data_IF_281979351069
#
_entry.id   IF_281979351069
#
_cell.length_a   1.000
_cell.length_b   1.000
_cell.length_c   1.000
_cell.angle_alpha   90.00
_cell.angle_beta   90.00
_cell.angle_gamma   90.00
#
_symmetry.space_group_name_H-M   'P 1'
#
loop_
_entity.id
_entity.type
_entity.pdbx_description
1 polymer ?
#
# COMPACT_ATOMS: atom_id res chain seq x y z
N UNK A 1 7.88 1.36 -15.27
CA UNK A 1 6.27 1.86 -15.34
C UNK A 1 6.13 3.47 -16.11
N UNK A 2 5.60 3.69 -17.11
CA UNK A 2 5.31 5.12 -17.90
C UNK A 2 3.91 5.72 -17.27
N UNK A 3 4.17 6.57 -16.53
CA UNK A 3 2.88 7.07 -15.83
C UNK A 3 3.10 8.98 -16.14
N UNK A 4 2.05 9.25 -16.93
CA UNK A 4 2.06 11.12 -16.75
C UNK A 4 1.15 11.40 -15.84
N UNK A 5 1.58 12.57 -14.71
CA UNK A 5 1.04 13.05 -13.76
C UNK A 5 1.28 14.50 -13.70
N UNK A 6 -0.37 15.30 -13.82
CA UNK A 6 -0.02 16.68 -13.67
C UNK A 6 -0.57 16.91 -12.32
N UNK A 7 0.11 17.68 -11.52
CA UNK A 7 0.05 17.54 -10.34
C UNK A 7 -0.16 19.96 -9.91
N UNK A 8 -1.46 20.00 -9.19
CA UNK A 8 -1.44 21.43 -8.67
C UNK A 8 -1.91 21.84 -7.39
N UNK A 9 -1.04 22.70 -7.12
CA UNK A 9 -0.83 23.32 -5.77
C UNK A 9 -2.51 24.61 -5.48
N UNK A 10 -2.43 24.75 -4.58
CA UNK A 10 -3.63 25.70 -4.34
C UNK A 10 -4.74 25.93 -5.23
N UNK A 11 -5.29 24.89 -5.86
CA UNK A 11 -6.34 24.45 -6.96
C UNK A 11 -6.01 25.52 -7.97
N UNK A 12 -5.41 26.31 -8.35
CA UNK A 12 -5.08 26.86 -9.33
C UNK A 12 -4.71 28.24 -8.25
N UNK A 13 -4.58 28.64 -7.38
CA UNK A 13 -4.52 29.31 -6.50
C UNK A 13 -6.06 30.12 -6.35
N UNK A 14 -7.38 29.44 -6.30
CA UNK A 14 -8.16 29.62 -5.86
C UNK A 14 -8.63 29.23 -4.55
N UNK A 15 -8.00 27.97 -4.38
CA UNK A 15 -8.19 27.21 -3.20
C UNK A 15 -6.82 27.10 -2.00
N UNK A 16 -6.22 28.13 -1.36
CA UNK A 16 -4.78 28.00 -0.64
C UNK A 16 -5.22 26.65 0.46
N UNK A 17 -3.77 25.91 0.05
CA UNK A 17 -3.81 24.63 1.07
C UNK A 17 -4.71 23.18 0.17
N UNK A 18 -5.50 23.51 -0.59
CA UNK A 18 -5.92 22.23 -1.75
C UNK A 18 -4.98 21.67 -2.89
N UNK A 19 -4.46 21.21 -2.92
CA UNK A 19 -3.98 20.32 -3.90
C UNK A 19 -4.50 19.30 -5.00
N UNK A 20 -4.27 19.06 -5.95
CA UNK A 20 -4.66 17.86 -6.52
C UNK A 20 -3.79 17.31 -7.82
N UNK A 21 -4.11 15.90 -7.78
CA UNK A 21 -3.65 15.21 -9.06
C UNK A 21 -3.89 14.34 -9.67
N UNK A 22 -3.99 14.61 -11.04
CA UNK A 22 -4.16 13.69 -11.98
C UNK A 22 -3.11 12.90 -12.72
N UNK A 23 -3.97 11.44 -12.61
CA UNK A 23 -2.55 10.44 -13.28
C UNK A 23 -2.68 9.73 -14.30
N UNK A 24 -2.06 9.32 -15.47
CA UNK A 24 -2.30 8.40 -16.38
C UNK A 24 -1.43 7.59 -16.48
N UNK A 25 -1.45 6.00 -16.52
CA UNK A 25 -0.48 5.00 -16.18
C UNK A 25 -0.66 4.71 -17.67
N UNK A 26 -0.38 4.03 -18.70
CA UNK A 26 0.35 3.34 -20.15
C UNK A 26 0.17 1.77 -19.85
N UNK A 27 -0.25 1.18 -20.26
CA UNK A 27 0.01 -0.72 -20.22
C UNK A 27 1.48 -1.09 -20.10
N UNK A 28 1.67 -1.57 -19.04
CA UNK A 28 2.85 -2.87 -18.81
C UNK A 28 2.66 -3.94 -18.71
N UNK A 29 2.75 -5.11 -20.08
CA UNK A 29 2.18 -6.35 -20.20
C UNK A 29 3.61 -7.16 -20.14
N UNK A 30 3.20 -8.53 -20.41
CA UNK A 30 3.94 -9.53 -20.01
C UNK A 30 5.12 -9.44 -21.03
N UNK A 31 6.18 -10.91 -20.83
CA UNK A 31 7.21 -10.95 -21.93
C UNK A 31 6.96 -11.48 -23.50
N UNK A 32 6.36 -11.53 -23.32
CA UNK A 32 5.53 -12.81 -24.66
C UNK A 32 4.04 -12.30 -24.76
N UNK A 33 3.47 -12.26 -26.65
CA UNK A 33 2.51 -11.45 -26.86
C UNK A 33 2.03 -10.32 -27.48
N UNK A 34 1.02 -9.64 -28.01
CA UNK A 34 0.94 -8.55 -28.38
C UNK A 34 1.34 -7.04 -27.90
N UNK A 35 1.44 -7.13 -26.71
CA UNK A 35 2.45 -6.19 -25.67
C UNK A 35 3.75 -6.69 -24.65
N UNK A 36 4.88 -6.90 -25.12
CA UNK A 36 5.97 -7.19 -25.21
C UNK A 36 6.50 -5.81 -24.01
N UNK A 37 6.61 -6.49 -22.83
CA UNK A 37 7.11 -4.95 -21.60
C UNK A 37 7.83 -5.74 -20.44
N UNK A 38 7.65 -7.31 -20.58
CA UNK A 38 8.46 -7.96 -19.77
C UNK A 38 8.45 -7.81 -18.28
N UNK A 39 7.30 -8.14 -17.76
CA UNK A 39 7.02 -8.55 -16.27
C UNK A 39 6.17 -9.79 -15.51
N UNK A 40 6.49 -10.10 -14.57
CA UNK A 40 5.53 -10.98 -13.40
C UNK A 40 4.08 -10.35 -13.65
N UNK A 41 3.04 -11.47 -13.60
CA UNK A 41 1.66 -11.25 -13.76
C UNK A 41 1.28 -10.38 -12.79
N UNK A 42 2.13 -10.54 -11.66
CA UNK A 42 1.17 -9.58 -10.42
C UNK A 42 2.17 -8.35 -10.30
N UNK A 43 2.89 -8.09 -11.27
CA UNK A 43 2.96 -6.85 -11.61
C UNK A 43 2.62 -5.88 -12.98
N UNK A 44 2.05 -6.85 -13.47
CA UNK A 44 1.25 -6.55 -14.86
C UNK A 44 0.55 -5.26 -14.63
N UNK A 45 -0.11 -4.29 -15.35
CA UNK A 45 -1.60 -3.62 -15.44
C UNK A 45 -1.70 -3.09 -16.37
N UNK A 46 -3.02 -3.03 -16.98
CA UNK A 46 -3.32 -2.29 -18.09
C UNK A 46 -3.73 -1.03 -18.11
N UNK A 47 -4.00 -0.25 -19.18
CA UNK A 47 -3.97 1.62 -19.36
C UNK A 47 -5.08 1.49 -17.83
N UNK A 48 -4.47 2.67 -16.92
CA UNK A 48 -5.34 3.36 -16.18
C UNK A 48 -4.89 4.77 -15.83
N UNK A 49 -5.65 5.09 -14.96
CA UNK A 49 -6.08 6.47 -14.50
C UNK A 49 -6.10 6.53 -13.01
N UNK A 50 -5.82 7.95 -12.04
CA UNK A 50 -5.82 7.83 -10.87
C UNK A 50 -5.92 10.10 -10.50
N UNK A 51 -6.82 9.93 -9.77
CA UNK A 51 -7.21 11.02 -9.37
C UNK A 51 -6.50 11.20 -7.51
N UNK A 52 -6.05 12.29 -7.14
CA UNK A 52 -5.84 12.64 -5.59
C UNK A 52 -6.37 13.96 -5.43
N UNK A 53 -6.59 14.39 -3.86
CA UNK A 53 -7.18 15.52 -3.76
C UNK A 53 -6.67 15.59 -2.24
N UNK A 54 -5.96 16.06 -1.60
CA UNK A 54 -5.69 16.79 -0.29
C UNK A 54 -5.90 17.99 0.30
N UNK A 55 -6.00 18.20 1.71
CA UNK A 55 -6.73 19.69 1.64
C UNK A 55 -5.84 19.88 3.50
N UNK A 56 -5.40 21.01 3.48
CA UNK A 56 -4.68 21.19 4.65
C UNK A 56 -5.80 22.01 5.65
N UNK A 57 -6.36 21.73 6.45
CA UNK A 57 -7.51 22.21 7.29
C UNK A 57 -7.00 22.87 8.01
N UNK A 58 -5.76 23.38 8.35
CA UNK A 58 -4.92 24.77 9.49
C UNK A 58 -4.56 23.64 10.83
N UNK A 59 -4.24 24.14 11.41
CA UNK A 59 -3.58 23.58 12.72
C UNK A 59 -2.59 22.58 12.95
N UNK A 60 -2.48 22.20 11.97
CA UNK A 60 -1.19 20.95 11.79
C UNK A 60 -2.35 19.67 11.15
N UNK A 61 -3.75 20.07 10.97
CA UNK A 61 -4.39 19.07 10.11
C UNK A 61 -4.62 19.03 9.20
N UNK A 62 -4.60 17.55 8.55
CA UNK A 62 -5.02 17.37 6.82
C UNK A 62 -5.80 16.50 6.91
N UNK A 63 -6.84 16.21 5.63
CA UNK A 63 -7.71 14.99 4.80
C UNK A 63 -7.06 15.11 3.68
N UNK A 64 -6.80 13.62 3.10
CA UNK A 64 -6.97 13.33 1.98
C UNK A 64 -7.41 12.55 0.96
N UNK A 65 -7.91 12.23 -0.22
CA UNK A 65 -8.44 11.01 -0.76
C UNK A 65 -7.79 11.25 -2.02
N UNK A 66 -8.12 9.71 -2.87
CA UNK A 66 -7.44 9.48 -3.82
C UNK A 66 -8.27 8.47 -4.30
N UNK A 67 -8.36 7.89 -5.96
CA UNK A 67 -9.14 7.42 -6.20
C UNK A 67 -8.52 6.86 -7.58
N UNK A 68 -8.08 4.97 -7.87
CA UNK A 68 -7.75 4.78 -8.93
C UNK A 68 -8.75 3.71 -10.06
N UNK A 69 -7.89 3.42 -11.13
CA UNK A 69 -8.94 2.39 -12.17
C UNK A 69 -8.13 1.97 -13.08
N UNK A 70 -7.69 0.93 -13.41
CA UNK A 70 -7.33 0.61 -14.00
C UNK A 70 -7.48 -0.72 -15.13
N UNK A 71 -7.61 -0.90 -16.10
CA UNK A 71 -7.41 -1.87 -16.62
C UNK A 71 -6.81 -3.32 -16.26
N UNK A 72 -6.95 -4.38 -16.53
CA UNK A 72 -6.07 -5.97 -15.55
C UNK A 72 -5.91 -6.34 -17.16
N UNK A 73 -4.88 -7.51 -17.09
CA UNK A 73 -4.32 -7.95 -18.57
C UNK A 73 -4.97 -9.42 -18.49
N UNK A 74 -4.80 -9.99 -19.77
CA UNK A 74 -5.49 -10.88 -19.84
C UNK A 74 -4.77 -12.18 -18.65
N UNK A 75 -3.49 -12.28 -18.79
CA UNK A 75 -2.68 -12.86 -17.47
C UNK A 75 -2.93 -12.92 -16.08
N UNK A 76 -3.43 -11.64 -15.81
CA UNK A 76 -4.00 -11.40 -14.53
C UNK A 76 -5.35 -11.89 -14.48
N UNK A 77 -6.16 -12.39 -15.56
CA UNK A 77 -7.56 -13.17 -15.53
C UNK A 77 -7.51 -14.32 -16.20
N UNK A 78 -6.01 -14.87 -16.30
CA UNK A 78 -5.75 -16.40 -16.80
C UNK A 78 -6.61 -17.26 -15.64
N UNK A 79 -7.84 -17.23 -15.92
CA UNK A 79 -8.71 -18.71 -15.76
C UNK A 79 -8.12 -20.50 -15.87
N UNK A 80 -7.19 -20.19 -16.46
CA UNK A 80 -6.48 -21.48 -16.96
C UNK A 80 -5.37 -21.98 -16.09
N UNK A 81 -4.89 -21.12 -14.84
CA UNK A 81 -4.02 -20.82 -13.75
C UNK A 81 -4.25 -21.28 -12.76
N UNK A 82 -4.75 -22.67 -12.03
CA UNK A 82 -5.76 -22.47 -10.31
C UNK A 82 -4.89 -22.25 -9.33
N UNK A 83 -3.26 -21.68 -9.70
CA UNK A 83 -2.92 -21.38 -8.35
C UNK A 83 -3.14 -20.04 -8.58
N UNK A 84 -3.62 -18.97 -10.05
CA UNK A 84 -4.21 -17.56 -9.76
C UNK A 84 -5.32 -17.82 -9.14
N UNK A 85 -5.37 -15.88 -8.65
CA UNK A 85 -6.76 -15.55 -7.85
C UNK A 85 -7.32 -14.25 -8.18
N UNK A 86 -8.31 -13.91 -7.91
CA UNK A 86 -8.89 -12.47 -8.12
C UNK A 86 -8.74 -12.25 -9.81
N UNK A 87 -10.26 -12.46 -10.12
CA UNK A 87 -10.79 -12.14 -11.74
C UNK A 87 -11.29 -10.52 -11.91
N UNK A 88 -11.35 -10.33 -12.62
CA UNK A 88 -12.21 -8.87 -13.48
C UNK A 88 -11.45 -8.04 -14.32
N UNK A 89 -12.05 -7.01 -14.93
CA UNK A 89 -11.57 -6.18 -16.59
C UNK A 89 -11.32 -5.04 -15.60
N UNK A 90 -10.81 -4.60 -14.19
CA UNK A 90 -10.41 -3.92 -13.68
C UNK A 90 -9.93 -3.52 -12.50
N UNK A 91 -8.94 -3.02 -11.83
CA UNK A 91 -8.32 -2.98 -10.73
C UNK A 91 -8.67 -1.29 -10.28
N UNK A 92 -9.21 -1.54 -9.15
CA UNK A 92 -9.72 -0.11 -8.82
C UNK A 92 -9.20 -0.58 -7.08
N UNK A 93 -9.45 1.19 -6.72
CA UNK A 93 -8.73 1.90 -5.55
C UNK A 93 -9.20 2.59 -5.28
N UNK A 94 -10.16 2.58 -4.26
CA UNK A 94 -10.52 3.88 -3.13
C UNK A 94 -9.92 4.44 -2.04
N UNK A 95 -9.11 5.12 -1.73
CA UNK A 95 -8.35 5.56 -0.40
C UNK A 95 -8.72 7.09 0.08
N UNK A 96 -9.33 7.15 1.43
CA UNK A 96 -9.16 8.23 2.39
C UNK A 96 -8.08 7.92 3.55
N UNK A 97 -7.65 9.64 3.70
CA UNK A 97 -6.96 9.88 4.74
C UNK A 97 -6.97 10.88 5.93
N UNK A 98 -6.22 10.67 7.41
CA UNK A 98 -6.50 12.13 7.47
C UNK A 98 -5.24 11.95 8.25
N UNK A 99 -4.49 13.24 8.89
CA UNK A 99 -3.51 13.35 9.16
C UNK A 99 -3.30 14.70 10.29
N UNK A 100 -2.63 14.18 11.34
CA UNK A 100 -2.35 15.51 12.43
C UNK A 100 -1.17 15.86 12.70
N UNK A 101 -0.23 16.56 12.06
CA UNK A 101 1.29 17.04 12.50
C UNK A 101 1.96 18.63 13.41
N UNK A 102 1.38 18.96 14.54
CA UNK A 102 1.54 19.82 14.96
C UNK A 102 2.32 19.59 16.05
N UNK A 103 2.89 20.37 17.15
CA UNK A 103 2.94 20.13 18.53
C UNK A 103 4.25 18.74 18.74
N UNK A 104 4.84 18.47 18.20
CA UNK A 104 5.80 17.42 18.17
C UNK A 104 4.91 15.60 17.93
N UNK A 105 3.96 16.10 17.78
CA UNK A 105 2.97 14.81 17.45
C UNK A 105 2.33 14.83 15.96
N UNK A 106 3.13 13.31 15.56
CA UNK A 106 1.93 12.86 14.72
C UNK A 106 1.19 11.93 14.51
N UNK A 107 0.19 11.84 14.09
CA UNK A 107 -1.30 11.12 13.80
C UNK A 107 -1.33 10.96 12.56
N UNK A 108 -1.26 9.92 11.83
CA UNK A 108 -2.22 9.58 10.74
C UNK A 108 -2.81 8.13 10.55
N UNK A 109 -3.80 8.22 10.01
CA UNK A 109 -4.67 7.08 9.64
C UNK A 109 -5.30 7.21 8.12
N UNK A 110 -5.58 6.07 7.35
CA UNK A 110 -5.77 5.80 5.91
C UNK A 110 -6.98 4.19 6.16
N UNK A 111 -7.82 4.72 5.04
CA UNK A 111 -8.43 3.11 5.10
C UNK A 111 -8.44 3.18 3.10
N UNK A 112 -8.23 2.33 3.07
CA UNK A 112 -8.11 1.89 1.74
C UNK A 112 -9.42 0.96 1.51
N UNK A 113 -10.57 0.74 0.62
CA UNK A 113 -11.59 -0.07 -0.34
C UNK A 113 -10.80 -0.56 -1.52
N UNK A 114 -10.64 -1.99 -1.68
CA UNK A 114 -9.91 -1.88 -3.14
C UNK A 114 -10.25 -3.35 -4.33
N UNK A 115 -10.68 -3.07 -5.07
CA UNK A 115 -11.21 -4.35 -6.19
C UNK A 115 -10.14 -4.83 -6.92
N UNK A 116 -9.98 -6.32 -7.12
CA UNK A 116 -9.09 -6.92 -7.74
C UNK A 116 -7.55 -5.68 -8.00
N UNK A 117 -7.29 -5.43 -6.87
CA UNK A 117 -5.67 -4.97 -7.05
C UNK A 117 -4.99 -5.09 -5.60
N UNK A 118 -5.67 -5.26 -4.38
CA UNK A 118 -4.88 -6.11 -3.16
C UNK A 118 -3.96 -6.90 -3.53
N UNK A 119 -2.85 -7.26 -3.44
CA UNK A 119 -2.09 -8.86 -4.17
C UNK A 119 -1.82 -9.63 -2.85
N UNK A 120 -1.77 -10.56 -2.81
CA UNK A 120 -2.07 -11.76 -1.96
C UNK A 120 -0.47 -12.41 -2.41
N UNK A 121 0.50 -13.21 -1.68
CA UNK A 121 1.74 -14.29 -2.20
C UNK A 121 2.46 -13.92 -3.30
N UNK A 122 3.20 -14.41 -4.00
CA UNK A 122 4.06 -14.65 -4.64
C UNK A 122 3.81 -15.21 -5.93
N UNK A 123 4.38 -14.85 -6.89
CA UNK A 123 4.35 -15.75 -8.48
C UNK A 123 6.06 -16.67 -8.39
N UNK A 124 5.88 -16.62 -7.42
CA UNK A 124 7.48 -17.52 -7.18
C UNK A 124 7.27 -18.77 -6.28
N UNK A 125 8.25 -19.81 -6.60
CA UNK A 125 8.21 -21.06 -6.34
C UNK A 125 7.85 -21.35 -4.78
N UNK A 126 7.74 -20.35 -3.88
CA UNK A 126 7.18 -20.43 -2.30
C UNK A 126 5.76 -20.19 -2.14
N UNK A 127 4.79 -20.16 -3.02
CA UNK A 127 3.10 -20.10 -2.79
C UNK A 127 2.50 -21.04 -3.82
N UNK A 128 2.31 -21.91 -3.19
CA UNK A 128 0.83 -22.58 -3.99
C UNK A 128 -0.26 -21.48 -5.18
N UNK A 129 -0.93 -20.70 -4.38
CA UNK A 129 -1.50 -19.84 -4.34
C UNK A 129 -1.03 -18.39 -4.39
N UNK A 130 -1.75 -17.62 -5.17
CA UNK A 130 -1.21 -15.90 -5.26
C UNK A 130 -2.34 -15.19 -6.14
N UNK A 131 -2.38 -13.82 -6.52
CA UNK A 131 -3.35 -13.14 -7.19
C UNK A 131 -3.49 -12.08 -6.63
N UNK A 132 -4.94 -11.51 -6.75
CA UNK A 132 -5.34 -10.38 -6.73
C UNK A 132 -6.58 -11.14 -5.56
N UNK A 133 -6.72 -9.96 -4.47
CA UNK A 133 -7.86 -10.16 -3.75
C UNK A 133 -9.08 -9.37 -4.72
N UNK A 134 -10.51 -9.96 -5.01
CA UNK A 134 -11.71 -9.66 -5.30
C UNK A 134 -12.24 -8.17 -4.99
N UNK A 135 -12.04 -8.10 -3.23
CA UNK A 135 -11.65 -6.91 -2.31
C UNK A 135 -11.56 -6.93 -1.26
N UNK A 136 -10.70 -6.16 -1.31
CA UNK A 136 -9.81 -5.85 -0.27
C UNK A 136 -9.99 -4.59 1.09
N UNK A 137 -10.05 -4.45 2.14
CA UNK A 137 -10.12 -3.29 3.37
C UNK A 137 -8.72 -3.25 4.17
N UNK A 138 -8.27 -1.92 3.65
CA UNK A 138 -7.12 -1.62 4.16
C UNK A 138 -7.06 -0.94 4.87
N UNK A 139 -6.68 -1.21 6.47
CA UNK A 139 -6.53 -0.04 7.65
C UNK A 139 -5.17 0.35 7.97
N UNK A 140 -4.53 1.59 8.24
CA UNK A 140 -3.28 1.72 8.62
C UNK A 140 -3.73 2.83 9.59
N UNK A 141 -3.15 2.91 10.64
CA UNK A 141 -3.37 4.11 11.85
C UNK A 141 -1.89 4.24 12.68
N UNK A 142 -0.89 5.32 12.69
CA UNK A 142 0.39 5.78 13.22
C UNK A 142 0.04 7.01 13.94
N UNK A 143 0.92 6.39 15.58
CA UNK A 143 1.14 7.77 16.83
C UNK A 143 3.17 7.63 16.49
N UNK A 144 3.26 8.95 16.89
CA UNK A 144 4.53 9.13 16.96
C UNK A 144 4.74 10.75 17.82
N UNK A 145 5.77 10.35 18.41
CA UNK A 145 6.09 12.03 18.67
C UNK A 145 7.68 12.55 18.98
N UNK A 146 7.77 13.46 18.61
CA UNK A 146 9.34 13.84 18.20
C UNK A 146 9.75 14.43 19.76
N UNK A 147 10.72 14.06 20.54
CA UNK A 147 11.45 14.31 20.89
C UNK A 147 12.31 15.66 20.99
N UNK A 148 12.74 16.46 21.58
CA UNK A 148 14.09 17.38 21.24
C UNK A 148 15.32 16.93 21.18
N UNK A 149 15.50 15.75 22.13
CA UNK A 149 16.81 15.08 21.94
C UNK A 149 17.06 13.95 20.72
N UNK A 150 15.89 14.51 19.56
CA UNK A 150 16.11 13.83 18.84
C UNK A 150 14.96 12.22 18.57
N UNK A 151 14.98 11.66 19.68
CA UNK A 151 14.34 10.58 19.77
C UNK A 151 12.98 10.47 19.22
N UNK A 152 12.23 9.43 18.38
CA UNK A 152 11.28 9.56 18.04
C UNK A 152 10.43 8.24 17.95
N UNK A 153 9.92 7.88 18.59
CA UNK A 153 9.00 6.89 18.94
C UNK A 153 7.64 6.38 18.13
N UNK A 154 7.21 5.45 17.58
CA UNK A 154 6.04 5.08 17.17
C UNK A 154 5.55 4.08 17.36
N UNK A 155 4.72 4.13 17.27
CA UNK A 155 3.25 2.81 16.97
C UNK A 155 2.27 2.62 15.74
N UNK A 156 2.24 1.55 15.36
CA UNK A 156 1.48 1.26 14.66
C UNK A 156 0.58 -0.10 14.36
N UNK A 157 -0.65 0.09 13.79
CA UNK A 157 -1.63 -0.60 13.46
C UNK A 157 -1.90 -0.97 11.89
N UNK A 158 -1.58 -2.10 11.75
CA UNK A 158 -2.28 -2.28 10.04
C UNK A 158 -2.65 -3.48 9.69
N UNK A 159 -3.88 -3.49 8.94
CA UNK A 159 -4.92 -4.54 8.85
C UNK A 159 -4.69 -4.31 7.14
N UNK A 160 -5.33 -5.51 6.57
CA UNK A 160 -5.44 -5.57 5.41
C UNK A 160 -6.31 -7.03 5.09
N UNK A 161 -7.50 -7.03 5.19
CA UNK A 161 -8.50 -7.94 4.88
C UNK A 161 -8.97 -8.25 3.57
N UNK A 162 -8.91 -9.28 2.71
CA UNK A 162 -9.10 -9.84 1.57
C UNK A 162 -10.87 -10.71 1.60
N UNK A 163 -11.42 -10.37 0.70
CA UNK A 163 -12.97 -10.59 0.67
C UNK A 163 -13.08 -11.49 -0.46
N UNK A 164 -14.27 -12.35 -0.57
CA UNK A 164 -14.10 -13.34 -1.20
C UNK A 164 -12.90 -14.20 -2.76
N UNK A 165 -11.86 -14.60 -1.73
CA UNK A 165 -10.39 -14.81 -2.44
C UNK A 165 -11.34 -16.84 -2.39
N UNK A 166 -11.04 -17.20 -3.72
CA UNK A 166 -11.53 -18.36 -4.24
C UNK A 166 -11.12 -19.05 -3.85
N UNK A 167 -11.82 -20.12 -3.10
CA UNK A 167 -11.83 -21.17 -2.15
C UNK A 167 -11.11 -20.94 -0.46
N UNK A 168 -10.87 -19.70 -0.34
CA UNK A 168 -10.72 -19.41 0.75
C UNK A 168 -11.59 -18.33 1.81
N UNK A 169 -12.52 -18.07 0.66
CA UNK A 169 -13.42 -16.59 1.66
C UNK A 169 -12.91 -15.87 1.78
N UNK A 170 -13.01 -14.85 2.94
CA UNK A 170 -12.02 -14.07 3.88
C UNK A 170 -11.48 -14.23 4.34
N UNK A 171 -10.14 -13.69 4.00
CA UNK A 171 -8.98 -13.80 5.02
C UNK A 171 -7.97 -12.13 5.12
N UNK A 172 -7.24 -12.60 6.59
CA UNK A 172 -6.51 -11.67 6.50
C UNK A 172 -5.32 -11.56 5.84
N UNK A 173 -4.97 -10.63 4.88
CA UNK A 173 -3.48 -10.82 3.91
C UNK A 173 -2.20 -10.18 4.89
N UNK A 174 -2.55 -9.45 5.69
CA UNK A 174 -1.91 -8.65 6.80
C UNK A 174 -2.56 -7.81 7.81
N UNK A 175 -1.97 -8.23 8.86
CA UNK A 175 -2.07 -7.96 10.25
C UNK A 175 -0.53 -7.96 10.94
N UNK A 176 -0.84 -6.49 11.80
CA UNK A 176 0.29 -6.57 12.94
C UNK A 176 0.52 -5.32 13.37
N UNK A 177 0.92 -5.29 14.70
CA UNK A 177 1.10 -3.94 15.15
C UNK A 177 2.76 -4.04 15.29
N UNK A 178 2.74 -2.71 14.94
CA UNK A 178 4.51 -1.86 15.10
C UNK A 178 4.60 -1.34 15.70
N UNK A 179 5.93 -1.57 16.65
CA UNK A 179 6.52 -0.74 17.47
C UNK A 179 7.79 -0.66 17.57
N UNK A 180 8.29 1.22 17.05
CA UNK A 180 9.64 1.30 16.96
C UNK A 180 10.04 2.56 17.67
N UNK A 181 11.44 2.65 17.77
CA UNK A 181 12.16 4.36 17.50
C UNK A 181 13.06 4.79 17.02
N UNK A 182 13.24 5.85 16.35
CA UNK A 182 13.75 6.27 15.35
C UNK A 182 14.99 7.44 16.70
N UNK A 183 16.27 7.39 16.46
CA UNK A 183 17.53 8.20 17.21
C UNK A 183 17.63 9.23 16.26
N UNK A 184 17.52 10.44 15.95
CA UNK A 184 18.31 10.97 14.94
C UNK A 184 19.39 12.12 15.68
N UNK A 185 20.66 11.80 15.32
CA UNK A 185 22.26 12.51 15.54
C UNK A 185 21.91 13.85 14.86
N UNK A 186 21.60 13.75 13.74
CA UNK A 186 21.57 15.16 12.80
C UNK A 186 20.54 14.89 11.54
N UNK A 187 20.46 15.74 10.79
CA UNK A 187 19.70 15.86 9.53
C UNK A 187 20.20 14.15 8.36
N UNK A 188 21.54 13.80 8.79
CA UNK A 188 22.67 13.00 7.94
C UNK A 188 22.67 11.57 8.79
N UNK A 189 22.49 11.84 9.85
CA UNK A 189 22.89 10.18 10.71
C UNK A 189 21.22 9.69 11.48
N UNK A 190 20.87 8.66 11.37
CA UNK A 190 20.00 8.23 12.39
C UNK A 190 20.27 6.83 12.55
N UNK A 191 19.84 6.50 13.70
CA UNK A 191 19.66 4.92 13.56
C UNK A 191 18.55 4.51 14.28
N UNK A 192 17.46 3.24 14.12
CA UNK A 192 16.37 2.90 14.66
C UNK A 192 16.10 1.43 14.94
N UNK A 193 15.26 0.98 15.60
CA UNK A 193 14.98 -0.15 16.27
C UNK A 193 13.49 -0.23 15.86
N UNK A 194 13.27 -1.05 15.21
CA UNK A 194 11.58 -1.64 15.00
C UNK A 194 11.16 -2.93 15.10
N UNK A 195 10.20 -3.03 15.94
CA UNK A 195 9.65 -4.59 15.87
C UNK A 195 7.67 -4.87 15.37
N UNK A 196 7.89 -5.31 14.25
CA UNK A 196 6.42 -6.22 14.01
C UNK A 196 6.30 -7.10 14.64
N UNK A 197 4.96 -6.94 15.33
CA UNK A 197 3.98 -8.10 15.89
C UNK A 197 3.62 -8.37 15.40
N UNK A 198 3.40 -9.33 14.32
CA UNK A 198 2.71 -10.49 13.26
C UNK A 198 1.54 -10.97 13.93
N UNK A 199 -0.08 -10.31 13.61
CA UNK A 199 -1.23 -10.83 14.59
C UNK A 199 -1.89 -11.99 13.41
N UNK A 200 -1.08 -12.30 12.36
CA UNK A 200 -1.73 -13.45 11.15
C UNK A 200 -1.29 -14.44 12.00
N UNK A 201 -2.31 -15.71 11.73
CA UNK A 201 -2.83 -17.00 12.42
C UNK A 201 -1.76 -17.72 11.17
N UNK A 202 -0.88 -18.34 11.45
CA UNK A 202 -0.30 -19.47 10.61
C UNK A 202 -1.21 -20.62 10.13
N UNK A 203 -2.27 -20.40 9.30
CA UNK A 203 -3.29 -21.96 8.49
C UNK A 203 -2.89 -22.00 7.23
N UNK A 204 -3.77 -22.74 6.49
CA UNK A 204 -3.91 -23.17 5.52
C UNK A 204 -3.69 -21.97 3.99
N UNK A 205 -4.47 -21.18 4.66
CA UNK A 205 -4.14 -19.76 3.63
C UNK A 205 -2.95 -19.23 3.68
N UNK A 206 -2.23 -18.70 4.69
CA UNK A 206 -1.05 -18.01 5.03
C UNK A 206 0.12 -19.01 4.14
N UNK A 207 0.19 -20.70 4.40
CA UNK A 207 1.20 -20.91 4.12
C UNK A 207 0.85 -21.73 2.87
N UNK A 208 -0.39 -21.72 2.14
CA UNK A 208 -0.36 -21.68 0.71
C UNK A 208 -0.32 -20.49 -0.18
N UNK A 209 -0.46 -18.92 0.18
CA UNK A 209 -0.25 -18.15 -0.21
C UNK A 209 1.32 -17.32 -0.21
N UNK A 210 2.04 -18.44 1.03
CA UNK A 210 3.16 -17.74 1.13
C UNK A 210 3.31 -16.24 1.85
N UNK A 211 2.41 -16.06 3.14
CA UNK A 211 2.38 -14.94 3.60
C UNK A 211 3.28 -15.69 5.19
N UNK A 212 4.36 -14.95 5.52
CA UNK A 212 5.27 -14.74 6.61
C UNK A 212 4.09 -14.22 7.94
N UNK A 213 3.99 -15.30 8.96
CA UNK A 213 3.30 -15.13 10.06
C UNK A 213 3.94 -14.85 11.14
N UNK A 214 5.69 -14.69 10.93
CA UNK A 214 6.61 -14.65 11.32
C UNK A 214 7.00 -12.84 12.57
N UNK A 215 7.17 -13.04 13.73
CA UNK A 215 7.77 -11.53 14.39
C UNK A 215 8.96 -11.22 13.66
N UNK A 216 9.00 -9.73 13.63
CA UNK A 216 10.08 -9.36 13.08
C UNK A 216 10.86 -8.13 13.52
N UNK A 217 11.85 -8.62 14.17
CA UNK A 217 12.91 -7.14 14.62
C UNK A 217 13.77 -6.23 13.57
N UNK A 218 13.95 -5.17 13.31
CA UNK A 218 15.13 -4.60 12.39
C UNK A 218 15.68 -3.71 13.50
N UNK A 219 17.09 -3.69 13.39
CA UNK A 219 18.11 -2.43 13.58
C UNK A 219 18.87 -1.93 12.29
N UNK A 220 19.19 -1.30 12.01
CA UNK A 220 19.39 -0.11 11.45
C UNK A 220 20.09 1.24 11.67
N UNK A 221 21.31 1.60 10.85
CA UNK A 221 21.96 2.60 10.96
C UNK A 221 22.04 3.36 9.62
N UNK A 222 21.81 4.41 9.59
CA UNK A 222 21.34 4.95 7.88
C UNK A 222 22.59 6.49 8.22
N UNK A 223 23.06 6.45 7.16
CA UNK A 223 23.87 7.67 7.02
C UNK A 223 23.22 8.41 5.80
N UNK A 224 23.18 9.49 5.11
CA UNK A 224 22.24 10.06 4.32
C UNK A 224 22.86 11.68 4.04
N UNK A 225 23.10 11.92 2.72
CA UNK A 225 23.39 13.20 2.21
C UNK A 225 22.52 13.96 1.86
#
# INVERSE_FOLDING_TARGET
>A
NGVATYRNQDFFGLVDGLNFALQYQGKNGSVSGENDTGRSTLKQNGDGYGASLTYNLGEGFSIGGAMSSSKRTADQNNTANPALKGEGDRAEVYSGGLKYDANNIYLAAQYSQTYNATRFGNSQSSSDIYGFANKAQNFEVVAQYQFDIGLRPSVAYLQSKGKDIEGYGDQDLLKYVDVGATYYFNKNMSTYVDYKINLLDDKEFTRNAGISTDDIVALGLVYQF
#
